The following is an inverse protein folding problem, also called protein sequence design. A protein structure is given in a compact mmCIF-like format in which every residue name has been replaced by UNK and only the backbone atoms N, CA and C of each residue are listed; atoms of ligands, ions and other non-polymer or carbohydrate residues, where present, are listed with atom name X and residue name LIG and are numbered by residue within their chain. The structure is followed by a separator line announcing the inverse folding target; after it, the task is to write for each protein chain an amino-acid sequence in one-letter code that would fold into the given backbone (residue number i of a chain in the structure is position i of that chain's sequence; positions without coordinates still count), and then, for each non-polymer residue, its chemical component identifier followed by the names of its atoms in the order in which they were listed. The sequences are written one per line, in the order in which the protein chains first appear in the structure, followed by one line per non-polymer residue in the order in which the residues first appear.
data_IF_657960551715
#
_entry.id   IF_657960551715
#
_cell.length_a   1.000
_cell.length_b   1.000
_cell.length_c   1.000
_cell.angle_alpha   90.00
_cell.angle_beta   90.00
_cell.angle_gamma   90.00
#
_symmetry.space_group_name_H-M   'P 1'
#
loop_
_entity.id
_entity.type
_entity.pdbx_description
1 polymer ?
#
# COMPACT_ATOMS: atom_id res chain seq x y z
N UNK A 1 16.20 -11.54 -31.22
CA UNK A 1 16.96 -11.57 -29.77
C UNK A 1 15.42 -10.87 -28.70
N UNK A 2 14.96 -11.98 -27.92
CA UNK A 2 14.37 -11.82 -27.03
C UNK A 2 15.05 -11.29 -26.30
N UNK A 3 14.44 -9.65 -25.29
CA UNK A 3 15.15 -9.20 -24.20
C UNK A 3 15.02 -9.90 -22.89
N UNK A 4 16.07 -9.80 -22.08
CA UNK A 4 16.50 -10.27 -21.04
C UNK A 4 15.36 -9.46 -19.94
N UNK A 5 13.50 -10.11 -19.41
CA UNK A 5 12.80 -9.60 -19.08
C UNK A 5 13.24 -9.90 -17.32
N UNK A 6 14.14 -10.24 -16.91
CA UNK A 6 14.78 -10.16 -15.76
C UNK A 6 15.22 -8.82 -15.25
N UNK A 7 16.18 -8.42 -16.10
CA UNK A 7 17.23 -7.32 -15.74
C UNK A 7 15.99 -5.97 -16.13
N UNK A 8 15.00 -5.88 -16.71
CA UNK A 8 14.42 -5.16 -16.79
C UNK A 8 13.28 -4.48 -15.81
N UNK A 9 13.31 -3.31 -15.72
CA UNK A 9 12.17 -2.81 -14.32
C UNK A 9 10.89 -2.50 -14.83
N UNK A 10 9.85 -2.57 -14.09
CA UNK A 10 8.68 -2.61 -13.98
C UNK A 10 7.93 -1.77 -14.86
N UNK A 11 8.48 -0.47 -14.82
CA UNK A 11 7.92 0.92 -16.17
C UNK A 11 8.93 -0.07 -17.64
N UNK A 12 10.31 -0.70 -17.69
CA UNK A 12 10.31 -1.23 -18.80
C UNK A 12 9.38 -2.37 -19.49
N UNK A 13 9.41 -3.20 -18.07
CA UNK A 13 8.62 -4.22 -18.41
C UNK A 13 6.88 -3.45 -19.55
N UNK A 14 6.16 -3.30 -18.42
CA UNK A 14 5.26 -2.18 -18.76
C UNK A 14 5.13 -1.64 -20.61
N UNK A 15 6.01 -1.37 -20.63
CA UNK A 15 6.25 -0.74 -21.99
C UNK A 15 6.67 -1.45 -23.08
N UNK A 16 7.50 -2.43 -22.82
CA UNK A 16 7.66 -3.42 -23.84
C UNK A 16 6.09 -4.43 -24.09
N UNK A 17 5.64 -4.90 -22.58
CA UNK A 17 4.54 -5.66 -23.08
C UNK A 17 3.10 -4.93 -23.68
N UNK A 18 3.22 -3.83 -23.20
CA UNK A 18 2.35 -2.50 -24.04
C UNK A 18 2.08 -2.83 -26.09
N UNK A 19 3.89 -2.90 -26.15
CA UNK A 19 4.22 -2.94 -27.77
C UNK A 19 3.89 -4.33 -28.44
N UNK A 20 4.20 -5.59 -26.79
CA UNK A 20 4.43 -6.92 -27.62
C UNK A 20 3.19 -8.12 -26.89
N UNK A 21 2.23 -7.06 -26.91
CA UNK A 21 0.94 -7.79 -25.86
C UNK A 21 0.64 -9.03 -25.85
N UNK A 22 0.96 -10.04 -26.97
CA UNK A 22 0.79 -11.46 -27.23
C UNK A 22 2.59 -11.61 -26.50
N UNK A 23 3.38 -11.19 -26.01
CA UNK A 23 4.61 -12.17 -25.49
C UNK A 23 3.96 -12.11 -23.89
N UNK A 24 3.49 -14.00 -23.48
CA UNK A 24 3.62 -14.60 -23.09
C UNK A 24 4.67 -14.10 -21.70
N UNK A 25 5.81 -14.10 -22.05
CA UNK A 25 6.80 -14.16 -21.47
C UNK A 25 7.03 -12.92 -20.57
N UNK A 26 7.07 -11.59 -21.28
CA UNK A 26 6.90 -10.73 -20.62
C UNK A 26 5.66 -9.96 -20.23
N UNK A 27 5.06 -11.00 -20.86
CA UNK A 27 3.44 -10.74 -19.18
C UNK A 27 3.33 -11.15 -17.58
N UNK A 28 4.09 -12.73 -17.69
CA UNK A 28 4.49 -13.16 -16.50
C UNK A 28 5.30 -12.46 -15.84
N UNK A 29 7.10 -11.99 -16.52
CA UNK A 29 7.61 -11.12 -16.07
C UNK A 29 7.12 -9.76 -15.49
N UNK A 30 6.35 -9.10 -15.91
CA UNK A 30 5.57 -7.86 -15.44
C UNK A 30 4.58 -8.14 -14.24
N UNK A 31 3.99 -9.55 -14.21
CA UNK A 31 2.70 -9.77 -13.50
C UNK A 31 3.66 -10.45 -11.90
N UNK A 32 5.03 -10.72 -11.81
CA UNK A 32 5.83 -11.36 -10.97
C UNK A 32 6.05 -10.04 -10.61
N UNK A 33 7.06 -9.18 -11.13
CA UNK A 33 7.64 -7.87 -11.23
C UNK A 33 6.16 -7.04 -10.22
N UNK A 34 5.22 -6.95 -10.37
CA UNK A 34 4.09 -6.27 -9.96
C UNK A 34 3.98 -6.84 -8.71
N UNK A 35 3.79 -8.10 -8.12
CA UNK A 35 3.47 -9.08 -7.04
C UNK A 35 4.84 -9.03 -6.52
N UNK A 36 5.54 -8.96 -6.56
CA UNK A 36 6.92 -8.45 -5.73
C UNK A 36 6.61 -7.44 -5.39
N UNK A 37 6.61 -6.54 -5.87
CA UNK A 37 6.31 -4.94 -5.74
C UNK A 37 5.44 -4.66 -4.58
N UNK A 38 3.86 -5.15 -4.44
CA UNK A 38 3.05 -5.66 -3.80
C UNK A 38 3.58 -6.15 -2.35
N UNK A 39 4.17 -7.59 -2.55
CA UNK A 39 4.50 -8.12 -1.80
C UNK A 39 5.11 -7.58 -0.71
N UNK A 40 6.32 -6.30 -1.25
CA UNK A 40 7.58 -5.95 -0.60
C UNK A 40 6.73 -4.56 0.40
N UNK A 41 6.11 -4.10 -0.51
CA UNK A 41 5.13 -2.70 0.24
C UNK A 41 4.15 -3.39 1.36
N UNK A 42 3.24 -4.44 0.99
CA UNK A 42 2.94 -5.55 2.24
C UNK A 42 3.47 -5.87 3.48
N UNK A 43 4.80 -6.26 3.36
CA UNK A 43 6.21 -6.30 4.49
C UNK A 43 6.14 -5.18 5.24
N UNK A 44 6.71 -3.98 4.14
CA UNK A 44 6.95 -2.65 4.90
C UNK A 44 6.06 -1.95 6.11
N UNK A 45 4.51 -2.16 5.29
CA UNK A 45 3.50 -1.65 5.88
C UNK A 45 3.50 -2.59 7.50
N UNK A 46 3.09 -3.57 6.94
CA UNK A 46 2.86 -4.74 8.48
C UNK A 46 3.95 -4.25 9.85
N UNK A 47 5.34 -3.83 9.12
CA UNK A 47 6.25 -3.93 10.10
C UNK A 47 6.18 -2.19 10.93
N UNK A 48 5.29 -1.16 10.12
CA UNK A 48 5.34 0.27 10.16
C UNK A 48 3.81 -0.32 11.53
N UNK A 49 3.11 -0.94 10.44
CA UNK A 49 1.95 -1.01 11.52
C UNK A 49 2.25 -1.66 12.96
N UNK A 50 2.83 -2.47 13.31
CA UNK A 50 3.41 -3.04 14.35
C UNK A 50 4.26 -1.96 15.22
N UNK A 51 5.13 -1.36 14.48
CA UNK A 51 6.08 0.50 15.28
C UNK A 51 5.05 0.83 15.67
N UNK A 52 3.90 1.09 14.88
CA UNK A 52 2.81 2.05 15.48
C UNK A 52 1.87 1.42 16.67
N UNK A 53 1.68 0.06 16.88
CA UNK A 53 0.69 -0.32 18.32
C UNK A 53 1.65 -1.44 18.73
N UNK A 54 2.80 -0.89 19.44
CA UNK A 54 3.67 -1.18 20.37
C UNK A 54 3.31 -2.23 21.60
N UNK A 55 2.20 -2.18 22.00
CA UNK A 55 1.42 -3.13 22.82
C UNK A 55 0.20 -3.69 22.29
N UNK A 56 0.20 -3.77 21.11
CA UNK A 56 -0.74 -4.63 20.27
C UNK A 56 -0.10 -5.81 19.41
N UNK A 57 -0.41 -6.92 19.99
CA UNK A 57 0.29 -7.68 19.12
C UNK A 57 -0.99 -7.88 17.95
N UNK A 58 -0.07 -8.25 16.64
CA UNK A 58 -0.45 -7.72 14.94
C UNK A 58 -0.11 -8.88 14.24
N UNK A 59 -1.12 -9.84 14.14
CA UNK A 59 -0.88 -10.93 13.32
C UNK A 59 -1.53 -10.91 11.52
N UNK A 60 -1.02 -11.33 10.93
CA UNK A 60 -1.39 -11.74 9.11
C UNK A 60 -2.14 -12.49 9.37
N UNK A 61 -3.12 -12.33 8.91
CA UNK A 61 -4.20 -13.95 8.31
C UNK A 61 -3.69 -14.40 7.02
N UNK A 62 -4.14 -15.63 6.78
CA UNK A 62 -3.69 -16.32 5.57
C UNK A 62 -4.96 -15.75 3.99
N UNK A 63 -5.47 -15.18 4.09
CA UNK A 63 -6.76 -14.41 2.87
C UNK A 63 -6.22 -14.02 2.32
N UNK A 64 -6.60 -13.72 0.90
CA UNK A 64 -6.43 -13.43 -0.28
C UNK A 64 -6.35 -11.90 -0.50
N UNK A 65 -7.52 -11.20 0.45
CA UNK A 65 -6.84 -10.34 1.24
C UNK A 65 -6.01 -9.96 2.30
N UNK A 66 -5.50 -9.09 2.58
CA UNK A 66 -4.52 -8.97 4.13
C UNK A 66 -5.29 -8.96 4.96
N UNK A 67 -5.76 -9.63 5.85
CA UNK A 67 -6.23 -9.78 6.84
C UNK A 67 -5.22 -9.62 7.88
N UNK A 68 -5.74 -8.12 9.14
CA UNK A 68 -4.32 -8.28 10.30
C UNK A 68 -5.49 -8.91 11.81
N UNK A 69 -5.27 -9.47 12.54
CA UNK A 69 -5.75 -9.16 13.56
C UNK A 69 -5.10 -8.66 14.84
N UNK A 70 -5.06 -7.68 15.18
CA UNK A 70 -4.73 -6.60 16.45
C UNK A 70 -5.22 -7.11 17.77
N UNK A 71 -4.82 -7.08 18.79
CA UNK A 71 -4.84 -7.51 20.26
C UNK A 71 -4.81 -6.34 20.51
N UNK A 72 -5.88 -5.77 21.35
CA UNK A 72 -5.37 -4.36 21.93
C UNK A 72 -5.07 -4.87 23.50
N UNK A 73 -5.06 -3.48 24.31
CA UNK A 73 -4.62 -3.87 26.12
C UNK A 73 -5.38 -4.37 26.55
N UNK A 74 -6.75 -4.41 26.14
CA UNK A 74 -7.58 -5.26 27.33
C UNK A 74 -8.38 -6.73 26.58
N UNK A 75 -6.94 -7.64 25.47
CA UNK A 75 -6.71 -9.17 25.81
C UNK A 75 -7.98 -8.81 23.99
N UNK A 76 -9.03 -7.91 24.04
CA UNK A 76 -9.45 -7.99 22.80
C UNK A 76 -9.26 -7.62 21.53
N UNK A 77 -9.42 -8.61 20.47
CA UNK A 77 -9.16 -9.37 19.43
C UNK A 77 -9.73 -8.02 18.37
N UNK A 78 -9.46 -7.29 17.54
CA UNK A 78 -10.24 -6.35 16.44
C UNK A 78 -9.69 -7.08 14.94
N UNK A 79 -10.40 -7.15 14.14
CA UNK A 79 -9.96 -7.33 12.61
C UNK A 79 -9.72 -6.38 11.66
N UNK A 80 -8.55 -6.52 10.88
CA UNK A 80 -8.18 -5.05 9.97
C UNK A 80 -8.71 -5.75 8.83
N UNK A 81 -8.72 -5.10 7.72
CA UNK A 81 -8.71 -5.54 6.43
C UNK A 81 -7.73 -4.28 5.87
N UNK A 82 -6.83 -4.71 4.55
CA UNK A 82 -5.90 -3.55 3.97
C UNK A 82 -5.94 -4.26 2.88
N UNK A 83 -6.70 -3.52 2.31
CA UNK A 83 -6.79 -2.99 0.47
C UNK A 83 -5.64 -2.39 0.14
N UNK A 84 -5.03 -2.86 -0.92
CA UNK A 84 -3.79 -2.31 -1.71
C UNK A 84 -5.08 -2.23 -3.22
N UNK A 85 -4.68 -0.64 -3.65
CA UNK A 85 -5.20 -0.10 -4.74
C UNK A 85 -4.65 0.79 -5.44
N UNK A 86 -4.10 0.68 -6.91
CA UNK A 86 -3.45 1.06 -7.59
C UNK A 86 -4.45 2.12 -7.80
N UNK A 87 -3.41 3.30 -7.43
CA UNK A 87 -4.52 4.64 -7.92
C UNK A 87 -3.22 5.50 -8.18
N UNK A 88 -3.86 6.88 -9.10
CA UNK A 88 -3.83 7.83 -9.35
C UNK A 88 -4.22 9.45 -9.15
N UNK A 89 -3.39 9.84 -8.52
CA UNK A 89 -3.76 11.14 -7.99
C UNK A 89 -2.79 12.11 -8.38
N UNK A 90 -3.37 13.31 -9.12
CA UNK A 90 -2.39 14.30 -9.66
C UNK A 90 -1.86 13.62 -11.14
N UNK A 91 -0.10 14.09 -11.01
CA UNK A 91 1.11 13.57 -12.47
C UNK A 91 1.42 11.99 -11.71
N UNK A 92 1.05 12.04 -10.22
CA UNK A 92 1.39 10.58 -9.64
C UNK A 92 0.69 9.28 -10.62
N UNK A 93 1.63 8.45 -11.80
CA UNK A 93 1.26 7.66 -12.83
C UNK A 93 0.76 6.45 -11.98
N UNK A 94 1.38 6.31 -10.59
CA UNK A 94 1.38 4.96 -9.90
C UNK A 94 1.75 5.44 -8.96
N UNK A 95 0.53 4.94 -7.85
CA UNK A 95 0.52 5.73 -5.92
C UNK A 95 -0.08 4.42 -5.56
N UNK A 96 0.76 3.87 -4.38
CA UNK A 96 -0.27 2.20 -3.98
C UNK A 96 -1.35 2.71 -2.93
N UNK A 97 -2.46 3.56 -2.98
CA UNK A 97 -3.41 3.55 -1.95
C UNK A 97 -3.56 2.33 -1.17
N UNK A 98 -3.53 2.58 0.23
CA UNK A 98 -3.61 1.00 1.38
C UNK A 98 -4.50 1.64 2.29
N UNK A 99 -6.22 0.85 2.18
CA UNK A 99 -7.15 1.05 2.77
C UNK A 99 -7.07 0.36 4.34
N UNK A 100 -7.11 0.42 5.25
CA UNK A 100 -7.16 -0.17 6.84
C UNK A 100 -8.46 0.56 7.21
N UNK A 101 -9.36 -0.96 7.23
CA UNK A 101 -10.46 -1.23 8.38
C UNK A 101 -10.63 -1.63 8.95
N UNK A 102 -11.26 -1.18 10.50
CA UNK A 102 -11.53 -1.98 11.41
C UNK A 102 -12.83 -2.59 11.32
N UNK A 103 -13.06 -3.74 11.44
CA UNK A 103 -14.32 -4.63 11.26
C UNK A 103 -15.63 -4.53 12.44
N UNK A 104 -14.57 -4.69 13.44
CA UNK A 104 -15.29 -5.33 15.00
C UNK A 104 -16.17 -3.92 15.14
N UNK A 105 -16.49 -3.14 15.13
CA UNK A 105 -17.87 -2.13 15.55
C UNK A 105 -18.79 -2.63 15.61
N UNK A 106 -19.23 -3.84 16.41
CA UNK A 106 -20.16 -4.42 17.42
C UNK A 106 -20.52 -3.71 18.44
N UNK A 107 -20.72 -2.19 18.80
CA UNK A 107 -21.64 -1.28 19.25
C UNK A 107 -22.10 0.07 18.41
N UNK A 108 -22.99 0.39 18.88
CA UNK A 108 -23.28 2.28 18.35
C UNK A 108 -22.47 2.68 18.64
N UNK A 109 -21.41 3.98 17.89
CA UNK A 109 -21.00 4.71 17.83
C UNK A 109 -20.05 4.85 16.51
N UNK A 110 -20.42 5.55 14.96
CA UNK A 110 -20.10 6.12 14.33
C UNK A 110 -18.50 6.25 14.84
N UNK A 111 -17.63 5.10 14.29
CA UNK A 111 -15.94 5.26 14.04
C UNK A 111 -15.53 4.18 12.90
N UNK A 112 -16.02 4.38 11.99
CA UNK A 112 -14.72 3.50 10.78
C UNK A 112 -13.68 4.52 10.60
N UNK A 113 -12.76 4.76 11.72
CA UNK A 113 -11.00 5.09 11.67
C UNK A 113 -10.26 4.37 10.70
N UNK A 114 -11.09 5.05 9.30
CA UNK A 114 -10.51 4.17 8.07
C UNK A 114 -9.00 5.09 7.98
N UNK A 115 -7.78 4.35 8.02
CA UNK A 115 -6.56 4.63 7.77
C UNK A 115 -6.07 4.52 6.19
N UNK A 116 -5.69 5.68 5.74
CA UNK A 116 -5.41 6.18 4.03
C UNK A 116 -3.60 5.79 3.89
N UNK A 117 -3.14 4.58 3.59
CA UNK A 117 -1.45 4.85 3.44
C UNK A 117 -1.54 5.14 2.09
N UNK A 118 -0.81 6.09 1.70
CA UNK A 118 -0.38 5.93 0.47
C UNK A 118 0.99 6.12 0.11
N UNK A 119 1.59 5.52 -0.72
CA UNK A 119 3.14 4.64 -0.60
C UNK A 119 3.44 5.00 -2.33
N UNK A 120 4.56 6.02 -2.23
CA UNK A 120 5.23 6.92 -3.63
C UNK A 120 6.71 6.05 -3.96
N UNK A 121 7.43 5.82 -4.39
CA UNK A 121 8.59 5.33 -5.21
C UNK A 121 9.70 5.46 -4.62
N UNK A 122 9.78 6.77 -4.12
CA UNK A 122 10.81 7.42 -3.31
C UNK A 122 10.07 8.59 -2.64
N UNK A 123 11.13 8.92 -1.69
CA UNK A 123 11.22 10.49 -0.42
C UNK A 123 10.96 11.70 -1.61
N UNK A 124 11.47 11.87 -2.92
CA UNK A 124 11.23 13.18 -3.35
C UNK A 124 9.22 13.03 -4.45
N UNK A 125 9.25 11.76 -4.35
CA UNK A 125 7.77 11.49 -4.76
C UNK A 125 6.73 11.84 -4.24
N UNK A 126 7.07 11.39 -2.59
CA UNK A 126 6.49 10.93 -1.49
C UNK A 126 5.96 12.47 -0.75
N UNK A 127 6.66 13.40 -0.77
CA UNK A 127 7.00 14.97 -0.32
C UNK A 127 5.97 15.52 -1.44
N UNK A 128 6.53 15.52 -2.37
CA UNK A 128 5.08 16.01 -3.49
C UNK A 128 3.92 16.21 -3.52
N UNK A 129 3.81 14.28 -2.98
CA UNK A 129 2.34 13.38 -2.84
C UNK A 129 1.80 14.26 -1.84
N UNK A 130 2.55 14.70 -0.60
CA UNK A 130 1.92 15.13 0.55
C UNK A 130 1.53 16.54 0.32
N UNK A 131 2.35 17.30 -0.47
CA UNK A 131 1.73 18.94 -0.49
C UNK A 131 0.13 18.52 -1.31
N UNK A 132 0.23 17.56 -2.69
CA UNK A 132 -0.79 17.48 -3.73
C UNK A 132 -2.28 17.29 -2.34
N UNK A 133 -2.11 15.93 -1.91
CA UNK A 133 -3.05 15.39 -0.99
C UNK A 133 -3.73 16.76 0.07
N UNK A 134 -2.44 17.13 0.64
CA UNK A 134 -3.27 18.26 1.78
C UNK A 134 -3.70 19.50 0.82
N UNK A 135 -3.51 19.60 -0.25
CA UNK A 135 -4.17 21.09 -0.67
C UNK A 135 -5.26 20.59 -1.66
N UNK A 136 -5.47 19.24 -2.14
CA UNK A 136 -6.98 18.85 -2.69
C UNK A 136 -8.13 18.58 -1.57
N UNK A 137 -7.42 18.20 -0.40
CA UNK A 137 -8.75 17.72 0.80
C UNK A 137 -8.96 18.73 1.93
N UNK A 138 -8.65 20.19 1.41
CA UNK A 138 -9.18 20.70 2.56
C UNK A 138 -10.68 21.13 2.84
N UNK A 139 -11.82 20.32 2.13
CA UNK A 139 -12.60 19.82 1.75
C UNK A 139 -13.68 18.72 2.04
N UNK A 140 -12.74 17.68 2.74
CA UNK A 140 -13.08 16.25 2.93
C UNK A 140 -14.27 16.44 4.17
N UNK A 141 -15.36 15.98 4.47
CA UNK A 141 -15.95 15.33 5.19
C UNK A 141 -15.65 14.23 6.31
N UNK A 142 -14.86 13.39 5.82
CA UNK A 142 -14.57 11.72 6.45
C UNK A 142 -13.61 12.81 7.12
N UNK A 143 -13.09 12.25 8.38
CA UNK A 143 -12.05 11.84 9.34
C UNK A 143 -11.00 10.52 9.16
N UNK A 144 -10.61 10.79 8.13
CA UNK A 144 -9.50 9.29 7.50
C UNK A 144 -8.21 10.27 7.99
N UNK A 145 -7.49 9.32 9.12
CA UNK A 145 -6.35 9.52 9.06
C UNK A 145 -5.61 8.93 7.85
N UNK A 146 -4.55 9.75 7.01
CA UNK A 146 -3.83 9.67 6.31
C UNK A 146 -2.30 9.87 6.45
N UNK A 147 -1.60 8.88 5.80
CA UNK A 147 -0.11 8.69 6.16
C UNK A 147 0.32 8.77 4.48
N UNK A 148 1.28 9.33 4.65
CA UNK A 148 2.34 9.62 3.25
C UNK A 148 3.39 8.98 3.75
N UNK A 149 3.81 8.14 2.38
CA UNK A 149 5.48 7.59 2.86
C UNK A 149 5.84 6.85 1.65
N UNK A 150 7.16 6.57 1.47
CA UNK A 150 7.61 5.49 0.59
C UNK A 150 8.33 4.33 1.29
N UNK A 151 8.49 3.33 0.36
CA UNK A 151 9.82 2.29 0.72
C UNK A 151 10.85 2.89 0.05
N UNK A 152 11.80 2.75 1.69
CA UNK A 152 12.94 3.05 0.78
C UNK A 152 13.99 1.85 0.26
N UNK A 153 15.52 2.09 -0.21
CA UNK A 153 16.34 0.93 -0.58
C UNK A 153 16.22 -0.52 0.16
N UNK A 154 15.78 -0.02 1.73
CA UNK A 154 16.35 -1.26 2.57
C UNK A 154 14.67 -2.02 2.70
N UNK A 155 13.65 -1.48 2.14
CA UNK A 155 12.57 -1.83 1.96
C UNK A 155 11.72 -1.48 3.54
N UNK A 156 12.16 -0.79 4.08
CA UNK A 156 11.23 -0.35 4.81
C UNK A 156 10.31 1.07 4.79
N UNK A 157 9.28 0.86 5.06
CA UNK A 157 8.18 1.99 4.91
C UNK A 157 8.75 3.24 5.76
N UNK A 158 8.86 4.59 5.05
CA UNK A 158 8.85 5.74 5.81
C UNK A 158 8.03 6.66 5.94
N UNK A 159 7.52 6.91 6.81
CA UNK A 159 6.27 7.79 6.94
C UNK A 159 6.73 9.19 6.45
N UNK A 160 6.73 10.47 5.90
CA UNK A 160 6.88 11.64 5.87
C UNK A 160 6.07 12.80 6.49
#
# INVERSE_FOLDING_TARGET
MQPNFQTMSKKELRSYLLAHRDDDSAFYAYADRVYDSVATVEAAVFEWLKRQNPHQEIIKAPDKCLRFLITDKDEKVKRINVHIINSSIADYKTLLEIKIQDINSDSQKNKVDLFVVFVSENCKNALNLKRDITELHSNSVTKSARVVGYVDSDGKFKEI
#
